data_IF_398554985181
#
_entry.id   IF_398554985181
#
_cell.length_a   1.000
_cell.length_b   1.000
_cell.length_c   1.000
_cell.angle_alpha   90.00
_cell.angle_beta   90.00
_cell.angle_gamma   90.00
#
_symmetry.space_group_name_H-M   'P 1'
#
loop_
_entity.id
_entity.type
_entity.pdbx_description
1 polymer ?
#
# COMPACT_ATOMS: atom_id res chain seq x y z
N UNK A 1 -64.22 29.33 -41.26
CA UNK A 1 -63.74 29.30 -39.54
C UNK A 1 -63.49 27.30 -39.75
N UNK A 2 -62.19 27.04 -38.84
CA UNK A 2 -61.09 26.86 -39.58
C UNK A 2 -60.16 25.44 -39.14
N UNK A 3 -59.30 25.47 -40.25
CA UNK A 3 -58.43 23.90 -40.14
C UNK A 3 -58.13 23.42 -38.63
N UNK A 4 -57.95 22.00 -38.59
CA UNK A 4 -56.92 21.49 -37.75
C UNK A 4 -56.00 20.82 -38.49
N UNK A 5 -55.31 20.73 -38.57
CA UNK A 5 -54.04 20.01 -39.19
C UNK A 5 -53.20 18.77 -37.85
N UNK A 6 -53.86 18.10 -38.26
CA UNK A 6 -53.25 16.56 -37.41
C UNK A 6 -51.50 16.61 -37.41
N UNK A 7 -50.71 17.36 -36.82
CA UNK A 7 -49.15 17.02 -36.89
C UNK A 7 -48.82 15.76 -36.11
N UNK A 8 -48.29 14.80 -37.29
CA UNK A 8 -47.53 13.36 -36.29
C UNK A 8 -46.09 13.82 -36.25
N UNK A 9 -45.90 13.52 -35.05
CA UNK A 9 -44.32 13.84 -34.89
C UNK A 9 -43.95 12.34 -34.45
N UNK A 10 -42.59 12.16 -35.43
CA UNK A 10 -41.72 10.85 -35.38
C UNK A 10 -41.58 10.90 -34.05
N UNK A 11 -41.30 9.88 -32.89
CA UNK A 11 -40.19 9.56 -31.90
C UNK A 11 -38.79 9.21 -32.84
N UNK A 12 -37.89 9.91 -32.94
CA UNK A 12 -36.38 9.47 -33.46
C UNK A 12 -35.77 8.58 -32.38
N UNK A 13 -35.68 7.18 -32.16
CA UNK A 13 -34.96 6.23 -31.16
C UNK A 13 -33.70 6.55 -31.67
N UNK A 14 -32.85 7.04 -30.91
CA UNK A 14 -31.12 6.54 -31.34
C UNK A 14 -30.69 5.40 -30.62
N UNK A 15 -30.19 4.64 -31.34
CA UNK A 15 -29.27 2.86 -30.37
C UNK A 15 -28.70 3.42 -29.26
N UNK A 16 -28.84 3.00 -28.36
CA UNK A 16 -27.70 2.80 -26.93
C UNK A 16 -26.82 1.58 -27.18
N UNK A 17 -25.56 2.61 -27.88
CA UNK A 17 -23.96 1.55 -27.76
C UNK A 17 -24.11 0.90 -26.38
N UNK A 18 -24.79 -0.19 -26.50
CA UNK A 18 -23.89 -1.17 -25.11
C UNK A 18 -22.27 -1.08 -25.26
N UNK A 19 -21.37 -0.37 -24.34
CA UNK A 19 -20.28 -0.65 -24.77
C UNK A 19 -20.37 -1.64 -23.81
N UNK A 20 -19.56 -2.95 -24.29
CA UNK A 20 -19.48 -4.30 -23.22
C UNK A 20 -18.68 -3.65 -22.21
N UNK A 21 -18.42 -4.42 -21.16
CA UNK A 21 -17.76 -4.51 -20.58
C UNK A 21 -16.95 -5.76 -20.28
N UNK A 22 -15.42 -5.58 -20.39
CA UNK A 22 -14.71 -7.04 -20.71
C UNK A 22 -15.20 -7.54 -19.59
N UNK A 23 -15.06 -9.08 -19.22
CA UNK A 23 -14.90 -9.52 -17.40
C UNK A 23 -13.46 -9.59 -17.42
N UNK A 24 -13.26 -9.11 -16.21
CA UNK A 24 -12.37 -9.18 -15.10
C UNK A 24 -12.17 -10.38 -14.77
N UNK A 25 -11.35 -11.05 -14.97
CA UNK A 25 -10.56 -12.64 -14.62
C UNK A 25 -10.59 -13.15 -13.26
N UNK A 26 -11.67 -13.87 -13.14
CA UNK A 26 -11.80 -14.66 -11.71
C UNK A 26 -10.81 -15.03 -10.78
N UNK A 27 -9.85 -14.33 -10.21
CA UNK A 27 -8.80 -15.13 -9.15
C UNK A 27 -9.98 -15.21 -7.71
N UNK A 28 -10.35 -16.18 -8.33
CA UNK A 28 -11.09 -16.96 -7.27
C UNK A 28 -10.10 -17.77 -6.01
N UNK A 29 -9.96 -17.05 -4.84
CA UNK A 29 -9.84 -17.30 -3.74
C UNK A 29 -10.89 -17.55 -2.87
N UNK A 30 -10.88 -18.64 -2.24
CA UNK A 30 -12.18 -19.28 -1.70
C UNK A 30 -12.93 -18.70 -0.48
N UNK A 31 -13.22 -17.61 -0.62
CA UNK A 31 -14.07 -16.82 1.16
C UNK A 31 -14.55 -17.71 1.88
N UNK A 32 -13.41 -18.02 2.67
CA UNK A 32 -14.09 -19.21 4.13
C UNK A 32 -15.71 -18.65 4.64
N UNK A 33 -16.24 -19.38 4.83
CA UNK A 33 -17.12 -19.07 5.64
C UNK A 33 -16.92 -18.70 7.13
N UNK A 34 -16.75 -17.57 7.46
CA UNK A 34 -17.06 -16.79 8.75
C UNK A 34 -18.27 -16.94 10.00
N UNK A 35 -17.58 -17.86 11.08
CA UNK A 35 -18.27 -18.16 12.15
C UNK A 35 -19.27 -16.34 12.24
N UNK A 36 -21.00 -16.78 12.03
CA UNK A 36 -21.39 -15.55 12.63
C UNK A 36 -21.03 -14.55 13.62
N UNK A 37 -20.25 -13.86 13.84
CA UNK A 37 -20.11 -12.67 14.80
C UNK A 37 -18.71 -12.13 14.76
N UNK A 38 -18.76 -11.01 15.44
CA UNK A 38 -17.23 -9.99 15.23
C UNK A 38 -16.09 -11.34 15.83
N UNK A 39 -15.09 -11.40 15.00
CA UNK A 39 -14.18 -12.02 15.04
C UNK A 39 -13.33 -11.57 16.30
N UNK A 40 -12.94 -12.65 17.42
CA UNK A 40 -12.34 -12.03 18.18
C UNK A 40 -11.00 -12.14 18.15
N UNK A 41 -10.07 -10.70 19.44
CA UNK A 41 -8.91 -9.99 18.83
C UNK A 41 -8.01 -10.85 18.48
N UNK A 42 -7.84 -12.11 19.64
CA UNK A 42 -6.98 -13.56 19.00
C UNK A 42 -7.12 -13.84 17.64
N UNK A 43 -8.17 -14.03 17.41
CA UNK A 43 -8.28 -14.90 16.21
C UNK A 43 -7.66 -14.17 15.13
N UNK A 44 -7.92 -12.72 14.73
CA UNK A 44 -7.29 -11.86 14.02
C UNK A 44 -6.01 -11.83 14.02
N UNK A 45 -5.51 -12.10 15.40
CA UNK A 45 -3.87 -12.03 15.60
C UNK A 45 -3.35 -13.77 15.27
N UNK A 46 -4.01 -14.31 15.31
CA UNK A 46 -3.82 -16.19 14.78
C UNK A 46 -3.49 -15.80 12.98
N UNK A 47 -4.25 -15.44 12.66
CA UNK A 47 -4.24 -15.50 10.81
C UNK A 47 -3.06 -14.23 10.44
N UNK A 48 -2.16 -13.79 11.57
CA UNK A 48 -1.11 -13.34 11.18
C UNK A 48 0.44 -13.16 10.77
N UNK A 49 0.44 -15.35 10.70
CA UNK A 49 1.28 -15.54 10.27
C UNK A 49 1.23 -16.07 8.95
N UNK A 50 0.29 -15.93 8.11
CA UNK A 50 -0.09 -16.28 6.74
C UNK A 50 -0.06 -15.08 5.73
N UNK A 51 1.00 -14.26 5.90
CA UNK A 51 1.77 -13.27 5.01
C UNK A 51 1.86 -13.51 3.44
N UNK A 52 1.57 -13.84 2.88
CA UNK A 52 1.87 -13.75 1.39
C UNK A 52 2.75 -12.48 0.41
N UNK A 53 3.83 -12.24 0.87
CA UNK A 53 4.60 -10.98 0.28
C UNK A 53 5.34 -11.82 -0.43
N UNK A 54 5.13 -11.48 -2.13
CA UNK A 54 6.25 -11.68 -3.03
C UNK A 54 7.51 -11.35 -2.72
N UNK A 55 8.65 -11.80 -3.51
CA UNK A 55 9.65 -11.68 -3.16
C UNK A 55 9.94 -9.93 -3.41
N UNK A 56 11.34 -9.50 -2.82
CA UNK A 56 11.78 -8.07 -3.19
C UNK A 56 11.45 -7.52 -4.74
N UNK A 57 12.59 -8.45 -5.33
CA UNK A 57 12.62 -8.58 -6.76
C UNK A 57 11.63 -8.64 -7.44
N UNK A 58 10.46 -9.38 -7.36
CA UNK A 58 8.67 -9.41 -7.90
C UNK A 58 8.12 -8.14 -7.62
N UNK A 59 8.07 -7.57 -6.50
CA UNK A 59 7.62 -6.41 -5.99
C UNK A 59 7.75 -5.42 -6.70
N UNK A 60 9.30 -4.90 -7.06
CA UNK A 60 9.94 -4.24 -7.66
C UNK A 60 9.66 -3.90 -9.35
N UNK A 61 9.04 -5.06 -10.02
CA UNK A 61 8.72 -4.91 -11.30
C UNK A 61 7.41 -4.08 -11.19
N UNK A 62 6.52 -4.04 -10.49
CA UNK A 62 5.27 -2.72 -10.85
C UNK A 62 5.22 -1.68 -9.60
N UNK A 63 5.33 -0.69 -10.43
CA UNK A 63 5.27 0.58 -9.95
C UNK A 63 4.42 0.92 -8.96
N UNK A 64 3.22 0.51 -8.92
CA UNK A 64 2.09 0.98 -8.16
C UNK A 64 0.85 -0.52 -8.10
N UNK A 65 0.98 -0.60 -6.61
CA UNK A 65 0.01 -1.66 -6.45
C UNK A 65 -1.83 -0.84 -5.67
N UNK A 66 -2.37 -1.58 -6.06
CA UNK A 66 -3.71 -1.25 -5.52
C UNK A 66 -4.29 -1.45 -4.40
N UNK A 67 -5.21 -0.59 -3.04
CA UNK A 67 -4.77 -1.19 -1.84
C UNK A 67 -6.06 -2.23 -1.69
N UNK A 68 -6.32 -3.12 -3.14
CA UNK A 68 -6.93 -4.10 -3.04
C UNK A 68 -6.06 -5.19 -2.91
N UNK A 69 -4.99 -5.28 -4.26
CA UNK A 69 -3.43 -6.20 -3.68
C UNK A 69 -2.97 -6.17 -3.17
N UNK A 70 -2.92 -4.92 -1.74
CA UNK A 70 -2.02 -4.94 -0.63
C UNK A 70 -2.97 -5.77 0.46
N UNK A 71 -4.34 -5.57 0.57
CA UNK A 71 -5.23 -6.05 1.34
C UNK A 71 -4.83 -7.69 1.11
N UNK A 72 -5.02 -8.37 -0.21
CA UNK A 72 -4.97 -9.55 -0.11
C UNK A 72 -3.70 -10.18 0.37
N UNK A 73 -2.28 -9.34 -0.06
CA UNK A 73 -1.29 -9.79 0.32
C UNK A 73 -1.16 -9.98 1.52
N UNK A 74 -1.56 -9.07 2.50
CA UNK A 74 -1.49 -8.95 4.18
C UNK A 74 -2.33 -9.71 4.82
N UNK A 75 -3.69 -10.24 4.19
CA UNK A 75 -4.78 -10.42 4.71
C UNK A 75 -5.01 -9.84 5.65
N UNK A 76 -5.01 -8.78 5.63
CA UNK A 76 -5.96 -7.37 6.36
C UNK A 76 -7.07 -6.52 5.53
N UNK A 77 -7.87 -5.93 6.33
CA UNK A 77 -8.89 -5.47 5.87
C UNK A 77 -8.67 -3.73 5.36
N UNK A 78 -9.44 -3.07 4.31
CA UNK A 78 -9.25 -2.67 3.53
C UNK A 78 -9.16 -0.68 4.41
N UNK A 79 -9.98 -1.38 5.31
CA UNK A 79 -10.67 0.16 6.52
C UNK A 79 -9.13 0.05 7.24
N UNK A 80 -8.28 -1.28 7.43
CA UNK A 80 -7.00 -0.83 8.72
C UNK A 80 -6.25 -0.53 7.64
N UNK A 81 -5.90 -0.65 6.49
CA UNK A 81 -4.52 -0.37 5.54
C UNK A 81 -4.83 1.47 5.21
N UNK A 82 -6.06 1.98 5.29
CA UNK A 82 -6.47 3.38 5.18
C UNK A 82 -6.55 4.07 6.52
N UNK A 83 -6.52 3.31 7.47
CA UNK A 83 -6.48 4.14 9.14
C UNK A 83 -4.45 4.06 9.21
N UNK A 84 -3.80 3.40 8.53
CA UNK A 84 -2.03 3.60 8.85
C UNK A 84 -1.95 3.98 7.55
N UNK A 85 -2.50 4.40 6.21
CA UNK A 85 -2.26 5.44 5.42
C UNK A 85 -2.14 6.50 6.07
N UNK A 86 -3.47 7.46 6.78
CA UNK A 86 -3.82 8.33 7.16
C UNK A 86 -2.75 8.59 8.50
N UNK A 87 -2.66 7.67 9.52
CA UNK A 87 -1.78 7.75 10.78
C UNK A 87 -0.37 7.67 10.24
N UNK A 88 0.28 7.40 9.26
CA UNK A 88 1.70 7.31 8.76
C UNK A 88 1.77 8.26 7.55
N UNK A 89 1.43 9.78 7.50
CA UNK A 89 1.09 10.40 5.77
C UNK A 89 2.57 10.66 6.31
N UNK A 90 3.63 10.64 6.75
CA UNK A 90 4.28 11.43 6.52
C UNK A 90 5.65 9.75 6.03
N UNK A 91 4.87 8.66 6.33
CA UNK A 91 6.07 7.47 6.23
C UNK A 91 5.66 6.52 4.66
N UNK A 92 4.36 6.45 4.54
CA UNK A 92 3.23 6.21 3.50
C UNK A 92 3.21 7.46 2.49
N UNK A 93 3.12 7.27 1.48
CA UNK A 93 2.54 8.20 0.79
C UNK A 93 1.78 8.17 -0.66
N UNK A 94 0.38 7.23 -0.16
CA UNK A 94 -0.53 6.96 -0.73
C UNK A 94 -0.65 7.99 -2.11
N UNK A 95 -0.50 7.57 -3.53
CA UNK A 95 -1.06 8.69 -4.06
C UNK A 95 -2.71 8.46 -4.63
N UNK A 96 -3.59 9.49 -4.64
CA UNK A 96 -4.55 8.88 -4.56
C UNK A 96 -4.85 9.63 -6.13
N UNK A 97 -6.02 9.11 -6.46
CA UNK A 97 -6.62 9.27 -7.78
C UNK A 97 -7.98 9.84 -8.00
N UNK A 98 -8.61 10.31 -9.23
CA UNK A 98 -9.34 11.49 -8.75
C UNK A 98 -11.00 10.78 -8.50
N UNK A 99 -10.96 9.52 -8.26
CA UNK A 99 -12.19 8.77 -7.45
C UNK A 99 -11.65 8.36 -6.47
N UNK A 100 -10.32 8.74 -5.61
CA UNK A 100 -10.50 8.60 -4.04
C UNK A 100 -9.72 7.30 -3.91
N UNK A 101 -9.49 6.44 -4.76
CA UNK A 101 -8.80 5.45 -4.58
C UNK A 101 -7.15 5.64 -4.56
N UNK A 102 -6.48 4.58 -3.67
CA UNK A 102 -5.27 4.65 -2.88
C UNK A 102 -4.50 3.75 -3.58
N UNK A 103 -3.35 4.03 -4.57
CA UNK A 103 -2.12 3.58 -4.78
C UNK A 103 -0.66 3.79 -3.82
N UNK A 104 -0.39 2.51 -3.29
CA UNK A 104 0.64 2.32 -2.81
C UNK A 104 1.94 1.76 -3.62
N UNK A 105 3.49 2.20 -3.73
CA UNK A 105 4.30 2.03 -4.28
C UNK A 105 4.96 0.84 -3.61
N UNK A 106 6.03 0.25 -4.20
CA UNK A 106 7.02 -0.93 -3.80
C UNK A 106 7.36 -0.78 -2.20
N UNK A 107 7.57 0.42 -2.59
CA UNK A 107 8.53 1.13 -1.14
C UNK A 107 6.99 1.46 0.23
N UNK A 108 5.85 1.63 -0.12
CA UNK A 108 5.38 1.88 0.08
C UNK A 108 4.66 0.40 0.81
N UNK A 109 5.19 -0.42 0.34
CA UNK A 109 4.35 -2.06 0.41
C UNK A 109 5.24 -2.66 1.55
N UNK A 110 6.52 -2.47 1.57
CA UNK A 110 7.37 -2.78 2.93
C UNK A 110 7.22 -1.54 3.89
N UNK A 111 7.13 -0.80 3.93
CA UNK A 111 6.71 -0.24 5.18
C UNK A 111 5.40 -0.28 5.50
N UNK A 112 4.69 -1.19 4.72
CA UNK A 112 3.31 -1.48 5.63
C UNK A 112 3.81 -2.87 6.53
N UNK A 113 4.90 -3.68 5.38
CA UNK A 113 4.81 -4.75 6.53
C UNK A 113 5.77 -4.67 7.75
N UNK A 114 6.40 -3.50 7.78
CA UNK A 114 7.17 -2.98 8.55
C UNK A 114 6.24 -2.55 9.99
N UNK A 115 5.48 -1.24 9.48
CA UNK A 115 4.27 -1.60 10.35
C UNK A 115 3.59 -2.39 10.68
N UNK A 116 3.19 -3.33 10.14
CA UNK A 116 2.38 -4.56 10.42
C UNK A 116 3.36 -5.81 11.64
N UNK A 117 4.53 -5.86 11.31
CA UNK A 117 5.27 -6.18 12.12
C UNK A 117 5.89 -5.50 13.45
N UNK A 118 5.76 -4.47 13.73
CA UNK A 118 5.71 -3.27 14.94
C UNK A 118 4.18 -3.57 15.23
N UNK A 119 3.61 -3.52 15.25
CA UNK A 119 2.33 -3.21 15.40
C UNK A 119 1.33 -5.06 16.36
N UNK A 120 1.72 -6.28 15.01
CA UNK A 120 1.14 -7.26 15.57
C UNK A 120 2.25 -8.00 16.50
N UNK A 121 3.54 -8.81 15.86
CA UNK A 121 4.49 -9.35 16.67
C UNK A 121 4.92 -8.34 18.04
N UNK A 122 5.41 -7.31 17.68
CA UNK A 122 6.04 -6.32 18.96
C UNK A 122 5.24 -5.60 19.64
N UNK A 123 4.03 -5.73 18.94
CA UNK A 123 2.79 -5.15 20.22
C UNK A 123 2.78 -3.43 20.65
N UNK A 124 3.64 -3.05 19.71
CA UNK A 124 3.76 -1.78 19.96
C UNK A 124 2.21 -0.92 19.06
N UNK A 125 2.40 0.79 20.25
CA UNK A 125 0.99 1.36 19.85
C UNK A 125 1.60 2.22 18.53
N UNK A 126 0.73 2.60 18.00
CA UNK A 126 0.56 3.50 16.67
C UNK A 126 1.71 4.73 17.05
N UNK A 127 1.79 5.23 17.78
CA UNK A 127 2.56 6.52 18.34
C UNK A 127 3.94 5.84 18.47
N UNK A 128 4.10 4.24 19.71
CA UNK A 128 5.55 3.78 19.91
C UNK A 128 6.38 3.24 18.47
N UNK A 129 5.03 2.81 17.00
CA UNK A 129 5.57 2.76 16.07
C UNK A 129 5.98 3.67 15.26
N UNK A 130 5.66 4.76 15.46
CA UNK A 130 5.83 6.08 14.48
C UNK A 130 7.63 6.55 15.26
N UNK A 131 7.59 6.82 16.21
CA UNK A 131 8.86 6.77 16.94
C UNK A 131 9.50 6.13 16.67
N UNK A 132 9.86 4.87 16.81
CA UNK A 132 10.62 3.69 16.64
C UNK A 132 10.85 3.95 15.07
N UNK A 133 10.24 3.90 14.12
CA UNK A 133 10.73 4.67 12.28
C UNK A 133 11.75 5.49 12.42
N UNK A 134 11.15 7.13 13.56
CA UNK A 134 11.75 8.25 13.58
C UNK A 134 13.63 7.67 13.86
N UNK A 135 13.22 6.92 15.19
CA UNK A 135 14.71 6.44 15.73
C UNK A 135 15.46 5.63 14.84
N UNK A 136 14.66 5.13 14.02
CA UNK A 136 15.37 4.07 12.99
C UNK A 136 16.25 4.93 11.95
N UNK A 137 16.05 5.82 11.32
CA UNK A 137 16.23 6.68 10.47
C UNK A 137 17.58 7.67 11.42
N UNK A 138 17.39 8.20 12.42
CA UNK A 138 18.31 8.44 13.22
C UNK A 138 19.31 8.04 13.86
N UNK A 139 19.45 6.72 13.94
CA UNK A 139 20.41 5.52 13.91
C UNK A 139 21.11 4.99 12.92
N UNK A 140 20.40 4.89 11.73
CA UNK A 140 20.73 4.95 10.24
C UNK A 140 21.83 5.89 10.13
N UNK A 141 21.35 7.37 9.67
CA UNK A 141 21.98 8.60 9.64
C UNK A 141 23.31 8.90 10.41
N UNK A 142 22.79 8.34 11.41
CA UNK A 142 23.89 8.47 12.13
C UNK A 142 25.56 7.25 11.94
N UNK A 143 24.69 6.06 11.68
CA UNK A 143 26.06 4.95 11.16
C UNK A 143 26.51 5.15 9.96
N UNK A 144 25.61 6.16 8.94
CA UNK A 144 26.26 6.34 8.20
C UNK A 144 27.48 7.39 8.20
N UNK A 145 26.84 8.74 8.77
CA UNK A 145 28.22 9.16 8.91
C UNK A 145 29.30 9.09 9.94
N UNK A 146 29.51 8.17 10.85
CA UNK A 146 30.67 7.47 11.30
C UNK A 146 31.20 6.63 10.11
N UNK A 147 30.37 5.97 9.00
CA UNK A 147 31.08 4.98 7.82
C UNK A 147 32.05 5.98 7.42
N UNK A 148 31.33 7.37 6.67
CA UNK A 148 31.73 8.17 6.14
C UNK A 148 32.97 8.90 6.50
N UNK A 149 32.97 9.23 7.92
CA UNK A 149 34.12 9.95 8.42
C UNK A 149 35.68 8.84 9.14
N UNK A 150 35.20 7.34 9.51
CA UNK A 150 36.11 7.02 9.07
C UNK A 150 36.56 6.03 7.31
N UNK A 151 35.99 6.25 6.28
CA UNK A 151 36.45 6.39 5.27
C UNK A 151 37.42 7.54 4.80
N UNK A 152 37.15 8.31 5.47
CA UNK A 152 37.89 9.46 5.18
C UNK A 152 39.15 9.62 5.91
N UNK A 153 39.54 8.97 7.13
CA UNK A 153 40.78 8.74 8.13
C UNK A 153 41.36 7.75 7.44
N UNK A 154 40.77 6.66 6.77
CA UNK A 154 41.55 5.83 5.95
C UNK A 154 41.86 6.41 4.86
N UNK A 155 41.39 7.44 4.12
CA UNK A 155 42.05 8.07 2.98
C UNK A 155 43.24 8.80 3.41
N UNK A 156 43.37 10.03 4.46
CA UNK A 156 44.39 10.37 4.80
C UNK A 156 45.34 9.60 5.16
N UNK A 157 44.75 8.11 6.17
CA UNK A 157 46.28 7.76 6.68
C UNK A 157 47.08 6.65 5.14
N UNK A 158 46.34 6.26 4.32
CA UNK A 158 47.19 5.73 3.23
C UNK A 158 48.08 6.69 2.00
N UNK A 159 47.35 8.05 2.14
CA UNK A 159 47.85 9.31 1.36
C UNK A 159 49.42 9.60 2.36
N UNK A 160 49.42 9.72 3.57
CA UNK A 160 50.23 9.87 4.39
C UNK A 160 51.71 8.69 3.98
N UNK A 161 51.05 7.26 4.12
CA UNK A 161 51.99 6.45 4.19
C UNK A 161 53.02 6.11 2.67
N UNK A 162 51.59 6.52 1.49
CA UNK A 162 52.21 6.62 0.22
C UNK A 162 53.27 7.83 0.12
N UNK A 163 53.74 8.93 0.79
CA UNK A 163 54.39 9.93 0.95
C UNK A 163 55.36 9.89 1.71
N UNK A 164 55.52 8.28 2.51
CA UNK A 164 56.77 8.26 2.89
C UNK A 164 57.54 7.06 2.20
#
# INVERSE_FOLDING_TARGET
MPTAKIHVTMPTTMPKTTRGRKPKAASSLPKQPGKRGRKSFKEMNAEVDLINIPDDEVLFQKQYYSIGEVAEMFHVNYSLLRLWANEFDGFLQPKKNRKGDRFFRPVDVKNIHMIYHLLREKKYTMEGAKDYIKNQKKKADQQFEITVSLQKLKAFLLELKANM
#
